data_IF_141371029628
#
_entry.id   IF_141371029628
#
_cell.length_a   1.000
_cell.length_b   1.000
_cell.length_c   1.000
_cell.angle_alpha   90.00
_cell.angle_beta   90.00
_cell.angle_gamma   90.00
#
_symmetry.space_group_name_H-M   'P 1'
#
loop_
_entity.id
_entity.type
_entity.pdbx_description
1 polymer ?
#
# COMPACT_ATOMS: atom_id res chain seq x y z
N UNK A 1 16.33 24.72 16.45
CA UNK A 1 14.75 24.31 16.16
C UNK A 1 14.02 23.97 15.03
N UNK A 2 15.16 24.24 13.83
CA UNK A 2 14.75 22.96 12.70
C UNK A 2 14.42 21.31 12.31
N UNK A 3 15.56 21.20 13.63
CA UNK A 3 15.32 19.50 12.85
C UNK A 3 14.64 19.01 13.77
N UNK A 4 13.94 19.29 14.92
CA UNK A 4 12.56 18.45 15.23
C UNK A 4 11.30 18.81 14.17
N UNK A 5 11.00 19.33 14.08
CA UNK A 5 10.04 19.85 13.42
C UNK A 5 9.89 19.06 11.76
N UNK A 6 11.45 18.67 11.29
CA UNK A 6 11.61 17.74 9.98
C UNK A 6 11.13 16.25 10.73
N UNK A 7 11.75 16.04 11.77
CA UNK A 7 11.74 14.82 12.31
C UNK A 7 10.01 14.25 12.15
N UNK A 8 9.15 15.53 12.98
CA UNK A 8 8.09 14.75 13.28
C UNK A 8 7.32 15.27 11.46
N UNK A 9 7.73 15.93 10.68
CA UNK A 9 6.73 15.48 9.50
C UNK A 9 7.50 14.59 9.10
N UNK A 10 8.65 14.04 9.01
CA UNK A 10 8.86 12.61 8.34
C UNK A 10 8.10 11.43 8.88
N UNK A 11 7.71 11.59 10.31
CA UNK A 11 7.13 11.07 11.12
C UNK A 11 5.42 11.16 10.80
N UNK A 12 4.83 12.13 10.75
CA UNK A 12 3.66 12.32 10.10
C UNK A 12 3.43 11.71 8.47
N UNK A 13 4.25 12.07 7.55
CA UNK A 13 4.41 11.73 6.24
C UNK A 13 4.23 9.97 6.32
N UNK A 14 4.99 9.10 6.94
CA UNK A 14 5.31 7.96 7.27
C UNK A 14 4.18 7.29 7.70
N UNK A 15 3.61 7.82 8.70
CA UNK A 15 2.47 7.65 9.04
C UNK A 15 1.15 7.54 8.17
N UNK A 16 1.03 8.67 7.50
CA UNK A 16 -0.26 8.82 6.56
C UNK A 16 0.04 7.74 5.43
N UNK A 17 1.52 6.88 4.69
CA UNK A 17 1.37 6.70 4.06
C UNK A 17 1.01 4.99 4.17
N UNK A 18 1.63 4.74 5.44
CA UNK A 18 1.16 3.53 5.98
C UNK A 18 -0.58 3.33 5.60
N UNK A 19 -1.29 4.19 6.13
CA UNK A 19 -2.75 4.54 6.60
C UNK A 19 -3.23 4.36 4.70
N UNK A 20 -2.32 5.03 3.79
CA UNK A 20 -3.15 4.96 2.36
C UNK A 20 -2.79 3.35 2.01
N UNK A 21 -1.29 2.98 1.92
CA UNK A 21 -1.49 2.13 1.86
C UNK A 21 -2.53 0.86 2.18
N UNK A 22 -2.37 0.77 3.38
CA UNK A 22 -3.53 -0.32 4.10
C UNK A 22 -5.20 -0.26 3.65
N UNK A 23 -5.51 1.45 3.10
CA UNK A 23 -6.56 1.45 2.97
C UNK A 23 -6.90 0.84 1.58
N UNK A 24 -5.69 1.57 0.64
CA UNK A 24 -5.94 0.85 -0.59
C UNK A 24 -5.83 -0.35 -1.06
N UNK A 25 -5.02 -1.48 0.06
CA UNK A 25 -4.94 -2.83 -0.19
C UNK A 25 -6.47 -3.73 0.24
N UNK A 26 -6.99 -3.00 1.32
CA UNK A 26 -8.57 -2.89 1.99
C UNK A 26 -9.65 -2.87 0.98
N UNK A 27 -9.32 -1.42 -0.02
CA UNK A 27 -10.53 -1.44 -0.98
C UNK A 27 -10.68 -2.34 -2.11
N UNK A 28 -8.85 -2.73 -2.74
CA UNK A 28 -8.76 -3.66 -3.64
C UNK A 28 -9.84 -5.18 -2.89
N UNK A 29 -9.34 -5.36 -1.94
CA UNK A 29 -10.14 -6.68 -1.40
C UNK A 29 -11.28 -6.62 -1.12
N UNK A 30 -12.05 -5.59 -1.57
CA UNK A 30 -13.66 -5.07 -1.08
C UNK A 30 -14.33 -5.23 -2.40
N UNK A 31 -13.41 -4.99 -3.59
CA UNK A 31 -13.78 -4.43 -5.01
C UNK A 31 -13.88 -5.87 -6.19
N UNK A 32 -12.65 -6.69 -5.29
CA UNK A 32 -12.55 -7.97 -5.98
C UNK A 32 -13.22 -8.88 -5.34
N UNK A 33 -14.15 -9.95 -6.04
CA UNK A 33 -14.98 -10.89 -4.82
C UNK A 33 -13.78 -12.17 -4.77
N UNK A 34 -13.26 -12.21 -5.07
CA UNK A 34 -12.28 -13.26 -5.24
C UNK A 34 -11.51 -12.98 -3.83
N UNK A 35 -10.97 -14.10 -3.04
CA UNK A 35 -10.45 -14.48 -1.74
C UNK A 35 -8.87 -14.72 -2.48
N UNK A 36 -7.83 -14.00 -2.84
CA UNK A 36 -6.65 -13.69 -3.38
C UNK A 36 -5.76 -14.42 -2.36
N UNK A 37 -6.12 -14.50 -1.59
CA UNK A 37 -5.24 -15.07 -0.12
C UNK A 37 -5.34 -16.61 0.17
N UNK A 38 -6.79 -16.77 0.07
CA UNK A 38 -6.85 -18.20 0.12
C UNK A 38 -6.73 -18.73 -0.95
N UNK A 39 -6.83 -18.17 -2.24
CA UNK A 39 -6.17 -18.64 -3.57
C UNK A 39 -4.62 -19.39 -3.78
N UNK A 40 -3.84 -18.07 -3.14
CA UNK A 40 -2.55 -18.30 -3.16
C UNK A 40 -2.37 -19.54 -2.26
N UNK A 41 -2.80 -19.93 -1.02
CA UNK A 41 -2.98 -21.03 -0.36
C UNK A 41 -3.15 -22.34 -0.53
N UNK A 42 -4.32 -22.52 -1.61
CA UNK A 42 -3.84 -23.23 -2.31
C UNK A 42 -3.04 -23.81 -3.62
N UNK A 43 -1.80 -23.06 -3.50
CA UNK A 43 -0.92 -22.59 -4.80
C UNK A 43 -1.14 -22.12 -5.97
N UNK A 44 -2.14 -21.22 -6.72
CA UNK A 44 -2.78 -20.56 -7.25
C UNK A 44 -1.32 -19.63 -7.22
N UNK A 45 -0.87 -20.05 -8.37
CA UNK A 45 0.27 -19.19 -8.91
C UNK A 45 -0.19 -17.67 -9.32
N UNK A 46 -1.17 -17.60 -10.57
CA UNK A 46 -1.76 -16.58 -10.71
C UNK A 46 -2.13 -15.45 -10.03
N UNK A 47 -2.81 -15.47 -8.68
CA UNK A 47 -3.24 -14.95 -7.79
C UNK A 47 -2.33 -14.29 -6.89
N UNK A 48 -1.24 -15.04 -6.68
CA UNK A 48 -0.15 -14.48 -6.19
C UNK A 48 0.67 -13.17 -6.73
N UNK A 49 0.95 -13.35 -8.46
CA UNK A 49 1.54 -12.42 -9.27
C UNK A 49 0.64 -11.05 -9.08
N UNK A 50 -0.83 -11.84 -9.32
CA UNK A 50 -1.38 -10.69 -9.31
C UNK A 50 -0.91 -9.08 -7.90
N UNK A 51 -1.66 -10.30 -6.90
CA UNK A 51 -1.46 -9.73 -5.65
C UNK A 51 -0.10 -8.72 -5.44
N UNK A 52 0.94 -9.04 -5.79
CA UNK A 52 2.45 -8.78 -5.66
C UNK A 52 2.19 -7.57 -6.95
N UNK A 53 1.64 -7.68 -8.05
CA UNK A 53 1.28 -6.41 -8.69
C UNK A 53 0.51 -5.02 -8.31
N UNK A 54 -0.27 -5.91 -7.43
CA UNK A 54 -1.15 -4.59 -7.18
C UNK A 54 -0.22 -3.76 -5.41
N UNK A 55 0.46 -5.01 -4.95
CA UNK A 55 1.65 -4.04 -3.86
C UNK A 55 2.24 -3.35 -4.22
N UNK A 56 2.83 -3.56 -5.29
CA UNK A 56 4.30 -2.82 -5.77
C UNK A 56 2.93 -1.62 -6.60
N UNK A 57 2.25 -1.56 -7.29
CA UNK A 57 1.06 -0.58 -8.13
C UNK A 57 0.70 0.74 -7.04
N UNK A 58 0.26 0.20 -5.66
CA UNK A 58 0.06 0.96 -4.67
C UNK A 58 1.03 1.66 -4.00
N UNK A 59 1.76 1.29 -4.40
CA UNK A 59 3.36 1.41 -3.26
C UNK A 59 3.69 2.59 -4.64
N UNK A 60 3.48 2.41 -5.59
CA UNK A 60 4.24 3.85 -6.43
C UNK A 60 2.98 5.12 -6.96
N UNK A 61 1.87 4.51 -6.00
CA UNK A 61 0.98 5.65 -6.02
C UNK A 61 1.15 6.21 -4.56
N UNK A 62 1.22 5.24 -3.58
CA UNK A 62 1.43 6.74 -2.19
C UNK A 62 2.52 7.19 -2.37
N UNK A 63 3.39 6.87 -3.00
CA UNK A 63 5.00 7.25 -3.30
C UNK A 63 4.54 8.74 -3.76
N UNK A 64 4.25 8.57 -5.64
CA UNK A 64 3.46 9.63 -6.16
C UNK A 64 3.08 10.86 -5.41
N UNK A 65 1.55 9.95 -4.46
CA UNK A 65 0.98 10.84 -3.71
C UNK A 65 1.85 11.76 -2.55
N UNK A 66 2.91 10.92 -1.99
CA UNK A 66 3.30 12.07 -1.05
C UNK A 66 4.83 12.50 -1.88
N UNK A 67 5.07 12.64 -2.48
CA UNK A 67 6.55 13.29 -3.26
C UNK A 67 6.08 14.02 -3.98
N UNK A 68 4.62 14.57 -4.67
CA UNK A 68 4.03 15.65 -4.85
C UNK A 68 3.94 16.72 -3.88
N UNK A 69 4.73 17.93 -4.02
CA UNK A 69 4.46 18.72 -3.08
C UNK A 69 3.17 19.27 -3.08
#
# INVERSE_FOLDING_TARGET
MPLLIRVLESIGWTFLSVVLFYVGLRLYDILDPIDHRAEIRKGNLASGILQAAIVIALAAIVIAVISSP
#
